data_IF_294390568979
#
_entry.id   IF_294390568979
#
_cell.length_a   1.000
_cell.length_b   1.000
_cell.length_c   1.000
_cell.angle_alpha   90.00
_cell.angle_beta   90.00
_cell.angle_gamma   90.00
#
_symmetry.space_group_name_H-M   'P 1'
#
loop_
_entity.id
_entity.type
_entity.pdbx_description
1 polymer ?
#
# COMPACT_ATOMS: atom_id res chain seq x y z
N UNK A 1 16.97 5.22 10.56
CA UNK A 1 17.02 6.64 10.28
C UNK A 1 15.71 7.31 10.66
N UNK A 2 15.76 8.76 11.16
CA UNK A 2 14.66 9.23 11.97
C UNK A 2 13.81 9.64 11.40
N UNK A 3 12.67 9.85 11.52
CA UNK A 3 11.78 10.53 10.87
C UNK A 3 11.92 12.16 10.19
N UNK A 4 12.74 12.76 11.17
CA UNK A 4 13.08 14.37 10.22
C UNK A 4 13.86 14.01 9.23
N UNK A 5 14.97 13.12 8.99
CA UNK A 5 15.84 12.89 7.88
C UNK A 5 14.48 12.56 6.84
N UNK A 6 14.09 11.58 7.19
CA UNK A 6 13.29 10.95 5.61
C UNK A 6 12.11 12.10 5.09
N UNK A 7 12.10 13.43 5.92
CA UNK A 7 11.45 14.73 5.51
C UNK A 7 12.29 15.60 4.52
N UNK A 8 14.00 15.57 4.49
CA UNK A 8 14.76 16.44 4.05
C UNK A 8 14.77 15.69 2.37
N UNK A 9 14.38 14.22 1.97
CA UNK A 9 14.33 13.66 1.06
C UNK A 9 12.97 13.33 0.37
N UNK A 10 11.98 14.32 0.68
CA UNK A 10 10.93 13.69 -0.17
C UNK A 10 10.50 14.21 -1.65
N UNK A 11 12.03 14.88 -1.84
CA UNK A 11 12.36 15.41 -3.05
C UNK A 11 13.82 14.94 -3.55
N UNK A 12 13.97 13.86 -3.33
CA UNK A 12 14.79 13.12 -3.96
C UNK A 12 14.41 12.02 -5.51
N UNK A 13 15.25 11.91 -6.79
CA UNK A 13 14.94 11.67 -7.75
C UNK A 13 13.75 10.96 -7.62
N UNK A 14 13.96 9.75 -7.19
CA UNK A 14 13.13 8.36 -7.26
C UNK A 14 12.06 8.81 -6.89
N UNK A 15 11.87 9.33 -5.71
CA UNK A 15 10.25 9.96 -5.08
C UNK A 15 9.79 11.09 -5.09
N UNK A 16 10.35 11.80 -5.82
CA UNK A 16 9.98 13.26 -5.78
C UNK A 16 8.50 13.53 -6.72
N UNK A 17 8.35 13.17 -7.57
CA UNK A 17 6.85 12.71 -8.40
C UNK A 17 6.03 12.19 -7.71
N UNK A 18 5.75 11.07 -6.94
CA UNK A 18 5.07 10.55 -5.90
C UNK A 18 4.79 12.01 -4.75
N UNK A 19 5.27 12.59 -4.60
CA UNK A 19 5.38 13.41 -3.39
C UNK A 19 4.88 14.47 -4.10
N UNK A 20 5.16 15.14 -5.40
CA UNK A 20 3.93 16.11 -5.76
C UNK A 20 2.37 15.63 -6.15
N UNK A 21 2.64 14.25 -6.53
CA UNK A 21 1.03 13.74 -6.33
C UNK A 21 0.54 13.86 -4.79
N UNK A 22 1.43 13.68 -3.86
CA UNK A 22 0.75 13.47 -2.46
C UNK A 22 0.73 15.22 -2.40
N UNK A 23 1.21 16.33 -2.61
CA UNK A 23 0.92 17.56 -2.50
C UNK A 23 -0.22 18.01 -2.96
N UNK A 24 -0.12 17.62 -4.52
CA UNK A 24 -1.50 17.83 -5.31
C UNK A 24 -2.72 17.46 -5.05
N UNK A 25 -2.69 15.98 -4.22
CA UNK A 25 -4.09 15.74 -3.33
C UNK A 25 -4.57 16.46 -2.38
N UNK A 26 -3.28 17.29 -1.45
CA UNK A 26 -3.66 17.72 -0.33
C UNK A 26 -4.35 18.95 -0.71
N UNK A 27 -4.30 19.52 -1.91
CA UNK A 27 -5.29 20.85 -2.17
C UNK A 27 -6.53 20.94 -3.10
N UNK A 28 -6.57 19.57 -3.81
CA UNK A 28 -7.36 19.18 -4.83
C UNK A 28 -8.66 19.63 -4.60
N UNK A 29 -9.59 19.04 -3.65
CA UNK A 29 -10.59 19.54 -2.83
C UNK A 29 -11.50 20.62 -3.07
N UNK A 30 -11.42 21.86 -4.04
CA UNK A 30 -11.91 23.08 -3.75
C UNK A 30 -11.49 24.26 -3.06
N UNK A 31 -9.86 23.75 -2.53
CA UNK A 31 -8.93 24.62 -1.21
C UNK A 31 -9.14 24.19 -0.09
N UNK A 32 -9.97 23.18 0.24
CA UNK A 32 -10.13 22.70 1.53
C UNK A 32 -8.70 21.92 2.00
N UNK A 33 -8.00 22.12 2.51
CA UNK A 33 -6.44 21.63 2.54
C UNK A 33 -6.81 19.77 3.09
N UNK A 34 -6.70 18.86 2.78
CA UNK A 34 -6.66 16.98 3.46
C UNK A 34 -5.59 17.12 3.98
N UNK A 35 -5.57 16.05 4.61
CA UNK A 35 -4.21 15.35 4.90
C UNK A 35 -3.84 14.33 3.73
N UNK A 36 -2.76 13.67 3.20
CA UNK A 36 -1.87 13.12 2.08
C UNK A 36 -0.90 12.32 2.90
N UNK A 37 -0.39 11.52 3.18
CA UNK A 37 0.67 11.14 3.48
C UNK A 37 1.91 11.05 2.67
N UNK A 38 3.66 11.54 2.97
CA UNK A 38 4.27 11.79 2.35
C UNK A 38 4.82 10.01 1.62
N UNK A 39 4.61 9.74 0.38
CA UNK A 39 5.66 8.59 0.21
C UNK A 39 6.75 8.71 0.44
N UNK A 40 7.39 7.54 0.93
CA UNK A 40 8.96 7.14 1.95
C UNK A 40 9.78 6.91 0.80
N UNK A 41 10.57 7.90 1.17
CA UNK A 41 12.25 8.24 0.41
C UNK A 41 13.11 6.78 0.81
N UNK A 42 13.17 6.25 1.67
CA UNK A 42 13.32 4.70 1.86
C UNK A 42 12.86 3.63 0.92
N UNK A 43 11.80 3.66 0.55
CA UNK A 43 11.27 2.47 -0.60
C UNK A 43 11.55 2.73 -1.54
N UNK A 44 11.03 1.83 -3.07
CA UNK A 44 11.27 2.22 -4.45
C UNK A 44 11.27 3.51 -5.13
N UNK A 45 9.68 3.95 -4.79
CA UNK A 45 9.91 5.39 -5.38
C UNK A 45 8.95 4.96 -6.56
N UNK A 46 9.68 5.66 -7.79
CA UNK A 46 8.61 5.28 -9.45
C UNK A 46 9.95 4.18 -9.55
N UNK A 47 10.39 3.71 -8.91
CA UNK A 47 11.02 2.24 -9.93
C UNK A 47 10.79 0.58 -8.70
N UNK A 48 9.59 1.22 -7.95
CA UNK A 48 9.03 0.27 -7.96
C UNK A 48 8.26 -0.87 -8.64
N UNK A 49 8.85 -2.31 -8.27
CA UNK A 49 8.05 -3.47 -9.03
C UNK A 49 6.57 -4.02 -8.09
N UNK A 50 6.79 -3.57 -7.07
CA UNK A 50 5.83 -3.92 -6.23
C UNK A 50 5.17 -2.86 -5.54
N UNK A 51 3.70 -3.23 -5.80
CA UNK A 51 2.61 -1.92 -5.05
C UNK A 51 2.12 -2.35 -3.92
N UNK A 52 2.09 -2.09 -2.44
CA UNK A 52 0.98 -2.85 -1.60
C UNK A 52 0.38 -1.64 -0.94
N UNK A 53 -1.44 -2.17 -1.52
CA UNK A 53 -2.19 -1.05 -1.33
C UNK A 53 -2.84 -1.87 -0.27
N UNK A 54 -3.18 0.08 1.02
CA UNK A 54 -3.61 -0.05 2.36
C UNK A 54 -5.05 -0.07 2.27
N UNK A 55 -6.04 0.20 3.19
CA UNK A 55 -7.23 0.47 2.71
C UNK A 55 -7.38 2.27 3.24
N UNK A 56 -6.70 3.09 4.04
CA UNK A 56 -6.68 4.27 4.56
C UNK A 56 -5.38 4.63 5.40
N UNK A 57 -4.79 6.06 5.92
CA UNK A 57 -3.73 6.46 6.28
C UNK A 57 -4.17 5.76 7.70
N UNK A 58 -3.33 5.40 8.56
CA UNK A 58 -3.46 4.73 10.14
C UNK A 58 -3.86 6.34 11.03
N UNK A 59 -4.07 5.90 12.40
CA UNK A 59 -4.58 7.55 13.19
C UNK A 59 -2.63 8.03 13.81
N UNK A 60 -1.63 7.22 13.80
CA UNK A 60 -0.46 7.36 14.26
C UNK A 60 0.38 8.10 12.91
N UNK A 61 0.11 7.83 12.14
CA UNK A 61 0.43 8.25 10.53
C UNK A 61 -0.26 9.76 10.49
N UNK A 62 -1.44 9.87 11.00
CA UNK A 62 -2.52 11.05 10.98
C UNK A 62 -2.23 12.34 11.84
N UNK A 63 -1.71 11.56 13.39
CA UNK A 63 -1.55 11.94 14.30
C UNK A 63 0.03 12.63 13.95
N UNK A 64 0.95 12.63 13.30
CA UNK A 64 2.01 13.46 13.11
C UNK A 64 2.14 14.85 11.92
N UNK A 65 0.69 14.66 11.20
CA UNK A 65 1.04 15.69 10.27
C UNK A 65 1.98 15.47 8.90
N UNK A 66 2.69 16.72 9.03
CA UNK A 66 3.85 16.31 7.80
C UNK A 66 4.86 15.86 8.44
N UNK A 67 5.16 14.95 8.83
CA UNK A 67 5.76 13.97 9.59
C UNK A 67 5.12 12.94 9.05
N UNK A 68 4.29 12.55 8.62
CA UNK A 68 3.38 11.62 8.22
C UNK A 68 3.98 10.94 6.92
N UNK A 69 4.32 9.28 7.31
CA UNK A 69 4.70 8.94 5.70
C UNK A 69 4.17 7.25 5.52
N UNK A 70 3.52 7.11 4.53
CA UNK A 70 3.39 5.66 4.12
C UNK A 70 4.31 4.63 4.18
N UNK A 71 4.79 4.64 5.28
CA UNK A 71 5.76 3.70 5.50
C UNK A 71 5.83 2.38 6.10
N UNK A 72 6.71 1.65 5.96
CA UNK A 72 6.95 0.26 7.09
C UNK A 72 7.62 0.57 8.08
N UNK A 73 8.14 1.86 8.59
CA UNK A 73 8.85 2.11 9.56
C UNK A 73 7.84 2.86 10.48
N UNK A 74 6.71 2.86 10.58
CA UNK A 74 5.62 3.60 10.96
C UNK A 74 5.48 2.73 12.07
N UNK A 75 5.91 3.46 13.79
CA UNK A 75 5.54 2.51 14.91
C UNK A 75 3.79 2.32 15.12
N UNK A 76 3.64 1.36 14.28
CA UNK A 76 2.29 0.61 14.60
C UNK A 76 2.66 -0.94 14.43
N UNK A 77 1.38 -1.61 14.81
CA UNK A 77 1.52 -3.32 14.29
C UNK A 77 1.45 -3.83 12.96
N UNK A 78 0.86 -3.22 12.02
CA UNK A 78 0.46 -3.01 10.76
C UNK A 78 1.68 -3.27 9.63
N UNK A 79 2.33 -1.54 10.03
CA UNK A 79 3.76 -1.50 8.93
C UNK A 79 4.66 -2.95 9.82
N UNK A 80 4.87 -2.85 11.24
CA UNK A 80 5.61 -4.10 11.75
C UNK A 80 5.29 -5.30 10.74
N UNK A 81 4.21 -6.04 10.52
CA UNK A 81 3.98 -7.10 9.84
C UNK A 81 3.72 -6.88 8.50
N UNK A 82 3.89 -5.90 8.14
CA UNK A 82 4.36 -5.87 6.23
C UNK A 82 5.85 -5.83 6.03
N UNK A 83 6.59 -5.14 6.97
CA UNK A 83 8.10 -5.54 6.97
C UNK A 83 8.35 -6.71 7.27
N UNK A 84 7.96 -7.16 7.98
CA UNK A 84 8.10 -8.71 8.59
C UNK A 84 7.72 -9.46 6.97
N UNK A 85 6.71 -9.04 6.49
CA UNK A 85 6.14 -10.50 5.82
C UNK A 85 6.81 -10.21 4.32
N UNK A 86 7.32 -8.89 3.96
CA UNK A 86 8.20 -8.06 3.47
C UNK A 86 9.87 -9.04 3.08
N UNK A 87 10.41 -8.54 3.98
CA UNK A 87 11.36 -9.50 4.82
C UNK A 87 11.32 -10.80 4.48
N UNK A 88 10.53 -11.89 4.85
CA UNK A 88 10.46 -12.83 4.74
C UNK A 88 10.10 -13.58 3.26
N UNK A 89 9.78 -12.53 2.62
CA UNK A 89 9.63 -12.55 1.30
C UNK A 89 10.65 -12.36 0.18
N UNK A 90 12.14 -12.41 1.05
CA UNK A 90 13.02 -11.69 0.30
C UNK A 90 12.64 -10.48 -0.49
N UNK A 91 11.78 -9.75 -0.98
CA UNK A 91 11.61 -8.69 -1.56
C UNK A 91 12.50 -7.04 -0.67
N UNK A 92 13.50 -6.34 -2.05
CA UNK A 92 14.12 -5.67 -1.90
C UNK A 92 13.19 -4.35 -1.14
N UNK A 93 13.96 -4.01 -0.36
CA UNK A 93 12.69 -2.17 0.33
C UNK A 93 12.80 -1.08 -1.39
N UNK A 94 13.43 -1.34 -1.40
CA UNK A 94 13.73 -0.60 -2.89
C UNK A 94 13.48 -0.85 -4.24
N UNK A 95 12.98 -2.27 -4.34
CA UNK A 95 11.61 -2.93 -5.31
C UNK A 95 10.00 -2.80 -4.64
N UNK A 96 10.07 -2.20 -4.32
CA UNK A 96 8.77 -2.03 -3.05
C UNK A 96 7.75 -0.53 -3.25
N UNK A 97 6.87 -0.66 -2.94
CA UNK A 97 5.96 0.52 -2.48
C UNK A 97 4.84 0.38 -1.75
N UNK A 98 4.45 1.20 -1.09
CA UNK A 98 3.68 1.33 0.10
C UNK A 98 2.55 2.38 -0.07
N UNK A 99 1.00 2.08 -0.58
CA UNK A 99 0.36 3.36 -0.03
C UNK A 99 -1.27 2.54 0.08
N UNK A 100 -2.12 3.52 0.19
CA UNK A 100 -3.42 3.62 0.34
C UNK A 100 -3.92 3.52 -0.58
N UNK A 101 -5.38 3.07 -0.58
CA UNK A 101 -6.53 2.92 -1.65
C UNK A 101 -7.22 4.33 -1.78
N UNK A 102 -7.40 4.73 -0.27
CA UNK A 102 -7.64 6.10 -0.16
C UNK A 102 -6.87 6.60 0.73
N UNK A 103 -5.86 7.66 -0.18
CA UNK A 103 -5.07 8.31 0.33
C UNK A 103 -5.18 9.35 1.83
N UNK A 104 -6.25 9.71 1.98
CA UNK A 104 -6.50 10.36 2.80
C UNK A 104 -6.97 9.96 4.17
N UNK A 105 -7.52 10.56 5.98
CA UNK A 105 -8.29 9.51 6.53
C UNK A 105 -9.61 9.93 6.38
N UNK A 106 -10.31 8.95 6.43
CA UNK A 106 -12.13 8.91 6.77
C UNK A 106 -12.58 9.10 7.62
N UNK A 107 -13.55 9.91 8.06
CA UNK A 107 -13.57 10.39 9.49
C UNK A 107 -15.38 10.21 9.22
N UNK A 108 -16.00 9.91 10.42
CA UNK A 108 -17.80 10.26 10.57
C UNK A 108 -18.22 11.52 10.84
N UNK A 109 -19.29 11.98 10.86
CA UNK A 109 -20.07 13.32 11.04
C UNK A 109 -19.22 13.67 12.65
N UNK A 110 -19.22 12.81 13.34
CA UNK A 110 -18.77 12.47 14.62
C UNK A 110 -17.20 12.68 15.10
N UNK A 111 -16.55 12.51 13.67
CA UNK A 111 -15.09 13.38 13.91
C UNK A 111 -14.45 11.51 13.88
N UNK A 112 -15.17 10.13 14.02
CA UNK A 112 -14.53 8.86 14.16
C UNK A 112 -14.14 8.46 13.01
N UNK A 113 -13.17 7.72 13.15
CA UNK A 113 -12.20 6.78 11.74
C UNK A 113 -13.66 5.93 11.46
N UNK A 114 -13.90 6.13 9.98
CA UNK A 114 -14.80 4.96 9.70
C UNK A 114 -14.24 4.19 8.04
N UNK A 115 -14.90 2.76 7.95
CA UNK A 115 -14.09 2.38 6.70
C UNK A 115 -14.66 3.37 5.46
N UNK A 116 -14.05 2.32 4.09
CA UNK A 116 -14.21 3.68 3.29
C UNK A 116 -15.81 2.59 2.39
N UNK A 117 -16.14 3.61 1.86
CA UNK A 117 -17.51 3.66 1.24
C UNK A 117 -17.40 3.46 -0.33
N UNK A 118 -18.54 3.32 -0.92
CA UNK A 118 -18.21 2.89 -2.59
C UNK A 118 -17.68 4.46 -2.88
N UNK A 119 -18.63 5.27 -2.72
CA UNK A 119 -18.30 6.93 -2.96
C UNK A 119 -16.68 7.20 -2.53
N UNK A 120 -15.78 7.02 -1.42
CA UNK A 120 -14.63 7.17 -1.12
C UNK A 120 -13.85 6.29 -2.02
N UNK A 121 -14.50 5.48 -2.60
CA UNK A 121 -13.47 3.87 -3.44
C UNK A 121 -13.24 5.19 -4.82
N UNK A 122 -14.49 5.66 -5.23
CA UNK A 122 -14.85 6.48 -6.51
C UNK A 122 -13.95 8.03 -6.66
N UNK A 123 -14.12 8.39 -5.54
CA UNK A 123 -13.23 9.38 -5.10
C UNK A 123 -11.37 9.83 -5.49
N UNK A 124 -11.25 8.48 -4.49
CA UNK A 124 -9.97 8.26 -4.89
C UNK A 124 -9.69 7.41 -6.16
N UNK A 125 -10.17 7.29 -6.91
CA UNK A 125 -9.60 6.48 -8.09
C UNK A 125 -8.93 6.89 -9.13
N UNK A 126 -9.28 8.23 -9.07
CA UNK A 126 -8.31 9.47 -10.40
C UNK A 126 -6.60 9.60 -9.35
N UNK A 127 -6.85 9.09 -8.32
CA UNK A 127 -5.47 10.15 -7.88
C UNK A 127 -4.72 8.17 -7.49
N UNK A 128 -5.37 7.06 -7.29
CA UNK A 128 -4.90 5.49 -7.76
C UNK A 128 -4.30 5.75 -9.11
N UNK A 129 -5.52 6.03 -10.25
CA UNK A 129 -4.87 6.58 -11.66
C UNK A 129 -3.36 7.13 -11.92
N UNK A 130 -3.36 8.28 -11.63
CA UNK A 130 -2.13 9.04 -11.51
C UNK A 130 -1.31 8.45 -10.43
N UNK A 131 -1.32 7.93 -9.57
CA UNK A 131 -0.19 6.83 -8.97
C UNK A 131 0.65 5.71 -10.16
N UNK A 132 -0.46 4.94 -10.19
CA UNK A 132 -0.45 3.84 -11.34
C UNK A 132 1.02 4.33 -12.46
N UNK A 133 0.48 5.70 -13.30
CA UNK A 133 0.79 6.23 -14.00
C UNK A 133 2.25 6.42 -13.90
N UNK A 134 2.79 6.84 -12.49
CA UNK A 134 4.20 7.22 -12.05
C UNK A 134 5.02 6.00 -11.64
N UNK A 135 4.57 4.81 -11.97
CA UNK A 135 4.69 3.81 -11.49
C UNK A 135 5.21 2.86 -12.82
N UNK A 136 5.94 2.85 -14.03
CA UNK A 136 6.71 2.23 -15.43
C UNK A 136 6.72 0.91 -14.83
N UNK A 137 7.92 0.81 -14.10
CA UNK A 137 8.22 -0.56 -13.67
C UNK A 137 7.42 -1.78 -12.97
N UNK A 138 5.79 -1.17 -12.73
CA UNK A 138 5.35 -2.25 -11.56
C UNK A 138 5.10 -2.76 -12.36
N UNK A 139 4.65 -4.37 -11.53
CA UNK A 139 4.85 -5.81 -12.46
C UNK A 139 3.51 -6.22 -11.43
N UNK A 140 3.36 -5.75 -9.72
CA UNK A 140 2.98 -6.66 -9.17
C UNK A 140 2.14 -5.71 -8.25
N UNK A 141 0.54 -5.87 -8.15
CA UNK A 141 -0.53 -4.84 -6.68
C UNK A 141 -1.10 -6.17 -5.94
N UNK A 142 -0.66 -6.13 -4.43
CA UNK A 142 -0.63 -6.17 -3.84
C UNK A 142 -1.87 -6.01 -2.80
N UNK A 143 -3.26 -6.26 -2.38
CA UNK A 143 -4.23 -5.17 -1.81
C UNK A 143 -4.51 -5.89 -0.25
N UNK A 144 -4.04 -5.11 0.67
CA UNK A 144 -3.98 -5.68 2.02
C UNK A 144 -5.40 -5.21 2.70
N UNK A 145 -6.31 -5.77 2.83
CA UNK A 145 -7.73 -5.50 3.79
C UNK A 145 -7.87 -6.12 4.94
N UNK A 146 -8.51 -6.07 5.99
CA UNK A 146 -8.57 -6.25 7.13
C UNK A 146 -9.83 -7.83 6.90
N UNK A 147 -9.94 -8.76 7.82
CA UNK A 147 -10.38 -9.71 6.92
C UNK A 147 -11.65 -9.20 7.76
N UNK A 148 -13.37 -9.21 7.35
CA UNK A 148 -14.13 -8.79 7.41
C UNK A 148 -14.86 -9.84 8.36
N UNK A 149 -15.50 -9.31 9.69
CA UNK A 149 -16.44 -10.31 10.57
C UNK A 149 -17.52 -10.38 9.91
N UNK A 150 -18.26 -11.46 9.71
CA UNK A 150 -19.33 -11.84 9.62
C UNK A 150 -20.36 -11.83 8.21
N UNK A 151 -20.07 -12.68 7.30
CA UNK A 151 -21.03 -13.06 6.28
C UNK A 151 -20.20 -14.51 5.71
N UNK A 152 -20.92 -15.66 5.78
CA UNK A 152 -20.06 -16.47 5.51
C UNK A 152 -19.96 -16.78 3.66
N UNK A 153 -18.03 -16.63 3.66
CA UNK A 153 -16.94 -17.19 2.59
C UNK A 153 -16.05 -17.32 3.64
N UNK A 154 -15.20 -18.50 4.07
CA UNK A 154 -14.08 -18.81 4.67
C UNK A 154 -12.96 -17.93 3.83
N UNK A 155 -12.82 -17.18 4.64
CA UNK A 155 -11.56 -15.87 4.25
C UNK A 155 -10.38 -15.80 5.23
N UNK A 156 -9.52 -16.84 5.83
CA UNK A 156 -8.43 -16.58 6.40
C UNK A 156 -7.94 -15.36 6.38
N UNK A 157 -7.25 -14.46 7.89
CA UNK A 157 -6.22 -13.70 7.73
C UNK A 157 -5.41 -13.51 6.88
N UNK A 158 -5.40 -14.39 5.50
CA UNK A 158 -4.16 -14.66 4.44
C UNK A 158 -4.18 -14.10 3.33
N UNK A 159 -5.81 -13.61 3.23
CA UNK A 159 -6.47 -13.45 1.94
C UNK A 159 -5.54 -12.33 1.31
N UNK A 160 -4.81 -12.37 0.72
CA UNK A 160 -3.54 -11.55 -0.38
C UNK A 160 -4.13 -11.43 -1.44
N UNK A 161 -4.90 -10.19 -2.29
CA UNK A 161 -5.11 -10.45 -3.34
C UNK A 161 -4.01 -9.82 -4.52
N UNK A 162 -3.59 -10.75 -5.23
CA UNK A 162 -2.51 -10.52 -6.04
C UNK A 162 -2.74 -10.23 -7.68
N UNK A 163 -2.78 -8.83 -8.00
CA UNK A 163 -3.22 -8.99 -9.29
C UNK A 163 -2.21 -8.55 -9.98
N UNK A 164 -1.59 -8.74 -11.08
CA UNK A 164 -0.53 -8.59 -11.93
C UNK A 164 -0.93 -7.13 -12.81
N UNK A 165 -0.21 -5.68 -12.45
CA UNK A 165 -0.10 -4.76 -12.98
C UNK A 165 -0.99 -4.75 -14.25
N UNK A 166 -0.99 -5.22 -14.92
CA UNK A 166 -1.37 -5.00 -16.57
C UNK A 166 -3.35 -4.43 -16.67
N UNK A 167 -2.59 -2.76 -17.75
CA UNK A 167 -3.72 -1.86 -18.02
C UNK A 167 -4.86 -2.21 -18.86
N UNK A 168 -5.11 -4.11 -18.84
CA UNK A 168 -6.48 -4.29 -19.26
C UNK A 168 -6.25 -5.59 -18.91
N UNK A 169 -6.96 -6.57 -17.65
CA UNK A 169 -7.28 -7.60 -17.89
C UNK A 169 -8.31 -7.83 -16.61
N UNK A 170 -9.58 -7.55 -16.36
CA UNK A 170 -10.63 -8.25 -15.51
C UNK A 170 -10.49 -9.80 -15.27
N UNK A 171 -9.57 -10.04 -14.04
CA UNK A 171 -9.58 -11.95 -13.74
C UNK A 171 -8.89 -11.72 -12.49
N UNK A 172 -9.13 -11.46 -11.20
CA UNK A 172 -8.46 -11.08 -10.37
C UNK A 172 -7.81 -13.37 -9.77
N UNK A 173 -7.12 -13.95 -10.46
CA UNK A 173 -6.62 -15.33 -9.69
C UNK A 173 -5.90 -14.82 -8.70
N UNK A 174 -6.70 -15.86 -7.96
CA UNK A 174 -6.16 -16.47 -6.63
C UNK A 174 -4.93 -17.04 -6.85
N UNK A 175 -3.82 -17.43 -6.94
CA UNK A 175 -2.41 -18.50 -7.13
C UNK A 175 -2.87 -19.46 -5.62
N UNK A 176 -2.98 -20.72 -5.93
CA UNK A 176 -2.83 -21.98 -5.00
C UNK A 176 -1.39 -22.39 -4.75
N UNK A 177 -0.94 -22.18 -3.35
CA UNK A 177 0.11 -22.51 -3.31
C UNK A 177 1.06 -23.54 -3.86
N UNK A 178 2.14 -23.23 -4.40
CA UNK A 178 3.24 -24.08 -4.79
C UNK A 178 3.76 -25.17 -3.51
N UNK A 179 3.41 -26.28 -3.52
CA UNK A 179 3.81 -27.45 -2.69
C UNK A 179 5.05 -27.52 -2.68
N UNK A 180 6.09 -27.37 -2.03
CA UNK A 180 7.99 -27.62 -2.29
C UNK A 180 7.70 -29.10 -2.94
N UNK A 181 8.26 -29.92 -3.63
CA UNK A 181 8.49 -31.37 -4.24
C UNK A 181 9.68 -31.60 -3.04
N UNK A 182 9.34 -32.84 -2.44
CA UNK A 182 9.72 -34.24 -2.46
C UNK A 182 10.16 -35.08 -2.75
N UNK A 183 11.38 -35.00 -3.54
CA UNK A 183 11.52 -36.16 -4.29
C UNK A 183 12.52 -37.33 -3.92
N UNK A 184 11.85 -38.36 -4.04
CA UNK A 184 12.28 -39.73 -4.40
C UNK A 184 12.98 -40.76 -3.05
N UNK A 185 12.64 -41.79 -2.73
CA UNK A 185 13.71 -42.92 -3.52
C UNK A 185 12.66 -44.35 -3.43
N UNK A 186 12.56 -44.65 -5.31
CA UNK A 186 12.47 -46.40 -5.48
C UNK A 186 13.42 -47.27 -4.40
N UNK A 187 13.36 -48.23 -3.39
CA UNK A 187 14.73 -49.42 -3.63
C UNK A 187 14.06 -50.62 -2.96
N UNK A 188 13.70 -51.63 -3.31
CA UNK A 188 13.50 -52.85 -2.92
C UNK A 188 12.95 -53.75 -1.91
N UNK A 189 12.93 -54.86 -2.56
CA UNK A 189 12.25 -55.84 -1.54
C UNK A 189 11.09 -56.78 -2.25
#
# INVERSE_FOLDING_TARGET
MGVEDKRSRVDEPHVGALNDLARSLRVRDGGVERFVPWFDPDSGGVAAQDLVLMETPGPRTVAVGDLGFSSEDNADPTAAALREARAGAGLARTAYLRCNVVPWPLVDIAGHRRPPLVADLDDARPALQELLSLLPDLELVVAVGAPRSRGSCGCSPQDRRVCPASPGSSGCRTRPRATRGGARRRGRG
#
